data_IF_759234511069
#
_entry.id   IF_759234511069
#
_cell.length_a   1.000
_cell.length_b   1.000
_cell.length_c   1.000
_cell.angle_alpha   90.00
_cell.angle_beta   90.00
_cell.angle_gamma   90.00
#
_symmetry.space_group_name_H-M   'P 1'
#
loop_
_entity.id
_entity.type
_entity.pdbx_description
1 polymer ?
#
# COMPACT_ATOMS: atom_id res chain seq x y z
N UNK A 1 -42.16 -21.60 -10.85
CA UNK A 1 -41.01 -22.37 -11.65
C UNK A 1 -40.57 -20.95 -12.56
N UNK A 2 -39.99 -20.01 -12.50
CA UNK A 2 -39.38 -19.04 -13.33
C UNK A 2 -37.47 -19.69 -14.01
N UNK A 3 -37.90 -19.46 -15.14
CA UNK A 3 -37.05 -20.10 -16.09
C UNK A 3 -35.81 -19.14 -16.39
N UNK A 4 -34.50 -19.23 -16.05
CA UNK A 4 -33.39 -18.15 -16.34
C UNK A 4 -33.11 -18.76 -17.22
N UNK A 5 -33.72 -18.13 -18.30
CA UNK A 5 -33.05 -18.04 -19.67
C UNK A 5 -31.68 -17.49 -19.99
N UNK A 6 -30.17 -18.49 -20.00
CA UNK A 6 -29.27 -17.76 -20.63
C UNK A 6 -29.03 -17.30 -21.50
N UNK A 7 -28.62 -16.32 -21.36
CA UNK A 7 -28.12 -15.13 -22.29
C UNK A 7 -26.80 -15.76 -23.62
N UNK A 8 -27.02 -15.85 -24.76
CA UNK A 8 -25.82 -16.05 -25.47
C UNK A 8 -24.73 -15.36 -25.29
N UNK A 9 -23.16 -16.05 -24.76
CA UNK A 9 -22.24 -15.00 -24.93
C UNK A 9 -21.95 -14.69 -26.09
N UNK A 10 -22.13 -13.65 -26.63
CA UNK A 10 -21.47 -13.29 -27.74
C UNK A 10 -20.30 -12.19 -27.77
N UNK A 11 -19.36 -12.65 -27.23
CA UNK A 11 -18.20 -11.81 -27.31
C UNK A 11 -18.03 -10.67 -27.16
N UNK A 12 -18.71 -10.13 -26.34
CA UNK A 12 -19.17 -8.66 -26.01
C UNK A 12 -18.49 -8.99 -24.18
N UNK A 13 -17.30 -9.10 -24.08
CA UNK A 13 -17.07 -9.31 -22.74
C UNK A 13 -17.07 -7.48 -21.36
N UNK A 14 -17.25 -6.46 -22.32
CA UNK A 14 -17.46 -5.49 -21.23
C UNK A 14 -18.81 -4.78 -21.89
N UNK A 15 -19.84 -5.28 -22.14
CA UNK A 15 -21.35 -5.01 -21.25
C UNK A 15 -20.99 -4.34 -20.46
N UNK A 16 -22.52 -2.74 -19.60
CA UNK A 16 -22.16 -2.22 -18.75
C UNK A 16 -22.33 -2.83 -17.78
N UNK A 17 -21.54 -3.24 -16.47
CA UNK A 17 -21.46 -3.83 -15.26
C UNK A 17 -22.90 -3.49 -14.74
N UNK A 18 -24.09 -3.96 -14.36
CA UNK A 18 -24.93 -3.48 -13.73
C UNK A 18 -24.40 -3.25 -12.24
N UNK A 19 -24.09 -3.84 -11.55
CA UNK A 19 -23.36 -3.84 -10.18
C UNK A 19 -22.02 -4.26 -10.42
N UNK A 20 -21.04 -3.54 -9.52
CA UNK A 20 -19.17 -3.72 -9.70
C UNK A 20 -18.91 -5.37 -9.48
N UNK A 21 -18.45 -6.19 -10.15
CA UNK A 21 -18.20 -6.97 -10.41
C UNK A 21 -19.03 -8.51 -10.30
N UNK A 22 -20.32 -8.07 -10.83
CA UNK A 22 -21.65 -9.06 -10.94
C UNK A 22 -21.54 -8.71 -12.49
N UNK A 23 -22.02 -9.76 -13.38
CA UNK A 23 -22.47 -9.68 -14.82
C UNK A 23 -23.79 -8.84 -14.82
N UNK A 24 -25.08 -9.25 -13.87
CA UNK A 24 -25.88 -8.79 -13.78
C UNK A 24 -26.42 -8.07 -12.53
N UNK A 25 -27.86 -7.54 -12.54
CA UNK A 25 -28.09 -7.04 -10.82
C UNK A 25 -28.54 -8.18 -10.00
N UNK A 26 -28.07 -8.00 -8.70
CA UNK A 26 -28.20 -8.96 -8.06
C UNK A 26 -29.31 -8.98 -7.87
N UNK A 27 -30.42 -10.47 -7.82
CA UNK A 27 -31.45 -10.73 -7.39
C UNK A 27 -32.31 -9.82 -6.20
N UNK A 28 -33.82 -9.17 -6.40
CA UNK A 28 -34.22 -8.47 -5.21
C UNK A 28 -34.21 -9.47 -3.82
N UNK A 29 -33.96 -10.69 -3.79
CA UNK A 29 -33.87 -11.44 -2.30
C UNK A 29 -32.95 -12.41 -1.81
N UNK A 30 -31.96 -11.30 -2.97
CA UNK A 30 -30.28 -11.57 -2.77
C UNK A 30 -29.66 -10.35 -1.64
N UNK A 31 -28.69 -10.98 -0.86
CA UNK A 31 -27.91 -9.83 -0.63
C UNK A 31 -26.24 -10.08 -0.51
N UNK A 32 -25.66 -9.26 -0.67
CA UNK A 32 -23.89 -8.98 -1.11
C UNK A 32 -23.45 -9.32 0.29
N UNK A 33 -22.73 -10.09 0.99
CA UNK A 33 -22.17 -10.23 2.11
C UNK A 33 -21.05 -9.82 2.20
N UNK A 34 -20.06 -9.85 1.50
CA UNK A 34 -18.67 -9.21 1.77
C UNK A 34 -18.29 -9.15 -0.05
N UNK A 35 -18.05 -7.81 0.02
CA UNK A 35 -17.01 -7.06 -1.06
C UNK A 35 -15.96 -6.51 -0.76
N UNK A 36 -14.84 -6.84 -0.57
CA UNK A 36 -13.56 -6.65 -0.06
C UNK A 36 -13.06 -5.46 -1.09
N UNK A 37 -12.40 -4.29 -0.69
CA UNK A 37 -11.50 -3.60 -1.33
C UNK A 37 -10.08 -3.87 -0.66
N UNK A 38 -9.70 -3.62 -1.01
CA UNK A 38 -7.65 -3.45 0.19
C UNK A 38 -7.66 -2.11 0.90
N UNK A 39 -7.77 -2.90 1.84
CA UNK A 39 -6.82 -1.46 2.77
C UNK A 39 -5.71 -1.16 2.87
N UNK A 40 -5.22 -0.58 2.49
CA UNK A 40 -4.02 0.24 2.15
C UNK A 40 -3.08 0.41 3.41
N UNK A 41 -3.60 0.70 4.67
CA UNK A 41 -2.95 0.56 6.17
C UNK A 41 -2.63 -0.93 6.23
N UNK A 42 -4.08 -1.09 6.25
CA UNK A 42 -3.07 -3.21 6.22
C UNK A 42 -1.81 -3.75 4.87
N UNK A 43 -1.67 -3.06 3.60
CA UNK A 43 -0.79 -3.43 2.63
C UNK A 43 -0.08 -2.85 3.15
N UNK A 44 0.35 -1.97 3.52
CA UNK A 44 1.90 -0.90 4.00
C UNK A 44 2.24 -1.72 5.35
N UNK A 45 1.20 -2.19 6.10
CA UNK A 45 2.13 -3.08 7.47
C UNK A 45 2.56 -5.06 6.55
N UNK A 46 1.68 -5.14 6.51
CA UNK A 46 1.53 -7.12 6.09
C UNK A 46 2.40 -7.08 4.92
N UNK A 47 2.06 -6.62 3.83
CA UNK A 47 3.36 -6.57 2.18
C UNK A 47 4.14 -5.99 2.12
N UNK A 48 4.34 -4.30 2.54
CA UNK A 48 5.41 -3.64 2.32
C UNK A 48 6.24 -2.98 3.33
N UNK A 49 6.28 -4.17 4.38
CA UNK A 49 6.84 -4.34 5.73
C UNK A 49 6.87 -2.92 6.40
N UNK A 50 6.61 -1.61 6.08
CA UNK A 50 6.76 -0.24 6.33
C UNK A 50 7.25 0.16 7.95
N UNK A 51 6.85 -0.48 8.98
CA UNK A 51 6.99 -0.06 10.17
C UNK A 51 8.07 -0.96 10.45
N UNK A 52 8.70 -2.34 9.89
CA UNK A 52 10.33 -2.61 10.33
C UNK A 52 11.01 -1.74 9.68
N UNK A 53 10.91 -1.59 7.93
CA UNK A 53 11.66 -0.70 7.10
C UNK A 53 11.98 0.50 8.20
N UNK A 54 11.24 1.54 8.60
CA UNK A 54 11.05 2.45 9.03
C UNK A 54 12.03 2.34 10.42
N UNK A 55 12.02 1.35 11.33
CA UNK A 55 12.90 1.08 12.34
C UNK A 55 14.47 0.42 11.88
N UNK A 56 14.49 -0.20 10.92
CA UNK A 56 15.77 -0.51 10.48
C UNK A 56 16.67 0.88 10.07
N UNK A 57 15.85 1.56 9.35
CA UNK A 57 16.67 3.17 9.02
C UNK A 57 17.08 3.79 10.51
N UNK A 58 15.59 4.04 11.37
CA UNK A 58 16.20 4.99 12.36
C UNK A 58 17.32 4.27 13.08
N UNK A 59 17.18 2.74 13.14
CA UNK A 59 18.58 2.45 13.59
C UNK A 59 19.70 2.69 12.95
N UNK A 60 19.59 2.68 11.83
CA UNK A 60 20.87 3.16 10.94
C UNK A 60 21.26 4.74 11.24
N UNK A 61 20.32 5.71 11.23
CA UNK A 61 20.58 6.85 11.58
C UNK A 61 21.55 6.93 12.78
N UNK A 62 20.63 6.29 14.42
CA UNK A 62 21.10 7.05 15.59
C UNK A 62 22.74 5.77 15.49
N UNK A 63 23.17 4.86 14.58
CA UNK A 63 24.40 4.13 14.63
C UNK A 63 25.15 5.34 14.44
N UNK A 64 24.66 6.25 12.74
CA UNK A 64 25.56 7.13 12.02
C UNK A 64 25.79 8.20 12.59
N UNK A 65 25.00 8.65 13.99
CA UNK A 65 24.95 10.23 14.69
C UNK A 65 25.98 9.23 15.83
N UNK A 66 25.79 7.86 16.47
CA UNK A 66 26.53 7.56 18.19
C UNK A 66 28.26 7.48 16.98
N UNK A 67 28.44 7.22 15.68
CA UNK A 67 29.84 6.95 15.31
C UNK A 67 30.10 7.97 15.42
N UNK A 68 29.73 9.37 14.97
CA UNK A 68 30.32 10.57 14.75
C UNK A 68 30.60 11.06 16.35
N UNK A 69 29.48 11.01 17.19
CA UNK A 69 30.24 11.35 18.54
C UNK A 69 30.75 10.64 19.04
N UNK A 70 31.09 9.67 18.79
CA UNK A 70 32.05 8.58 19.49
C UNK A 70 33.73 9.07 19.21
N UNK A 71 33.35 9.32 18.34
CA UNK A 71 34.63 9.86 17.75
C UNK A 71 34.98 11.42 18.19
N UNK A 72 35.72 12.15 17.47
CA UNK A 72 35.92 14.03 17.75
C UNK A 72 34.67 14.91 17.21
N UNK A 73 33.93 14.39 16.41
CA UNK A 73 33.04 14.45 15.65
C UNK A 73 31.48 15.57 17.22
N UNK A 74 31.16 16.71 16.86
CA UNK A 74 30.10 17.69 17.30
C UNK A 74 29.18 17.31 17.21
N UNK A 75 28.19 17.80 18.31
CA UNK A 75 26.53 17.41 17.37
C UNK A 75 26.16 17.79 16.42
N UNK A 76 26.57 18.97 15.80
CA UNK A 76 26.81 19.54 14.68
C UNK A 76 26.65 19.10 13.78
N UNK A 77 28.35 18.24 13.60
CA UNK A 77 28.45 17.16 12.68
C UNK A 77 28.20 15.53 12.50
N UNK A 78 26.63 15.52 13.70
CA UNK A 78 26.52 14.33 13.88
C UNK A 78 24.79 14.50 13.04
N UNK A 79 24.42 15.54 13.54
CA UNK A 79 23.42 16.27 12.74
C UNK A 79 22.89 16.71 11.35
N UNK A 80 24.09 17.18 10.87
CA UNK A 80 24.56 17.53 9.67
C UNK A 80 24.65 16.00 8.73
N UNK A 81 25.10 14.95 9.82
CA UNK A 81 25.24 13.69 9.18
C UNK A 81 24.25 13.26 9.04
N UNK A 82 22.92 13.28 9.46
CA UNK A 82 21.62 12.48 9.57
C UNK A 82 21.12 13.51 8.57
N UNK A 83 20.96 14.44 8.54
CA UNK A 83 20.20 15.46 7.90
C UNK A 83 20.38 15.73 6.52
N UNK A 84 21.73 14.91 5.78
CA UNK A 84 21.98 14.83 4.53
C UNK A 84 21.65 13.00 4.12
N UNK A 85 21.11 12.09 5.15
CA UNK A 85 20.97 10.61 4.84
C UNK A 85 19.68 10.98 4.77
N UNK A 86 18.91 11.87 5.32
CA UNK A 86 17.29 11.77 5.62
C UNK A 86 16.52 11.82 4.49
N UNK A 87 16.93 12.58 3.38
CA UNK A 87 15.90 12.59 1.88
C UNK A 87 16.24 11.41 1.53
N UNK A 88 17.11 10.56 1.71
CA UNK A 88 16.91 9.21 0.93
C UNK A 88 16.01 8.07 1.62
N UNK A 89 16.29 8.60 2.82
CA UNK A 89 15.22 7.65 3.45
C UNK A 89 14.00 8.24 3.43
N UNK A 90 13.45 9.12 3.24
CA UNK A 90 12.26 9.83 3.22
C UNK A 90 12.13 9.21 1.75
N UNK A 91 12.49 9.45 0.65
CA UNK A 91 12.58 8.47 -0.60
C UNK A 91 12.21 7.19 -0.47
N UNK A 92 12.85 6.77 0.04
CA UNK A 92 13.05 4.99 0.36
C UNK A 92 11.24 4.94 1.03
N UNK A 93 11.49 5.52 1.85
CA UNK A 93 10.21 4.70 2.76
C UNK A 93 8.83 5.25 1.70
N UNK A 94 8.81 6.67 1.41
CA UNK A 94 7.57 7.37 0.87
C UNK A 94 6.62 6.71 -0.38
N UNK A 95 7.95 6.20 -1.23
CA UNK A 95 7.67 5.16 -2.58
C UNK A 95 7.36 3.98 -2.51
N UNK A 96 7.74 3.02 -1.20
CA UNK A 96 6.98 2.31 -1.09
C UNK A 96 5.53 2.23 -0.17
N UNK A 97 5.56 3.39 0.90
CA UNK A 97 3.91 3.68 1.07
C UNK A 97 3.37 4.40 -0.19
N UNK A 98 3.80 5.29 -1.61
CA UNK A 98 2.84 5.43 -2.54
C UNK A 98 2.63 4.14 -3.26
N UNK A 99 3.14 3.60 -3.38
CA UNK A 99 3.39 1.93 -4.01
C UNK A 99 2.18 1.39 -3.26
N UNK A 100 2.28 1.19 -2.01
CA UNK A 100 1.31 0.65 -1.38
C UNK A 100 -0.42 1.45 -1.49
N UNK A 101 -0.11 2.63 -1.38
CA UNK A 101 -1.83 3.48 -1.60
C UNK A 101 -2.46 3.19 -3.31
N UNK A 102 -1.75 3.18 -4.01
CA UNK A 102 -1.70 2.82 -5.63
C UNK A 102 -2.42 1.63 -5.72
N UNK A 103 -1.45 0.43 -5.40
CA UNK A 103 -1.69 -1.03 -5.05
C UNK A 103 -3.46 -1.08 -4.56
N UNK A 104 -3.83 -0.04 -3.66
CA UNK A 104 -5.12 0.05 -2.88
C UNK A 104 -5.78 0.45 -3.51
N UNK A 105 -5.48 1.16 -4.69
CA UNK A 105 -6.81 2.12 -5.29
C UNK A 105 -7.31 1.43 -6.60
N UNK A 106 -5.90 0.00 -7.12
CA UNK A 106 -6.48 -0.30 -8.37
C UNK A 106 -6.81 -2.05 -8.65
N UNK A 107 -6.76 -2.12 -7.18
CA UNK A 107 -7.55 -3.66 -6.82
C UNK A 107 -8.49 -3.31 -5.92
#
# INVERSE_FOLDING_TARGET
>A
MSTLKAVPNTGHEHEFEPQLGLPERLPQDERVLWQGAPDWKRMSRERFHLPALTGYFTAILILRAGFILSGEGSIGDALMAVVMLLPLVVFALGSLALLAWLSARTT
#
